data_IF_933515768480
#
_entry.id   IF_933515768480
#
_cell.length_a   1.000
_cell.length_b   1.000
_cell.length_c   1.000
_cell.angle_alpha   90.00
_cell.angle_beta   90.00
_cell.angle_gamma   90.00
#
_symmetry.space_group_name_H-M   'P 1'
#
loop_
_entity.id
_entity.type
_entity.pdbx_description
1 polymer ?
#
# COMPACT_ATOMS: atom_id res chain seq x y z
N UNK A 1 -69.23 -33.21 -1.28
CA UNK A 1 -68.86 -32.61 0.31
C UNK A 1 -67.43 -32.85 0.26
N UNK A 2 -66.77 -31.17 0.40
CA UNK A 2 -65.55 -31.54 0.40
C UNK A 2 -65.23 -31.10 1.69
N UNK A 3 -63.78 -31.65 2.13
CA UNK A 3 -62.90 -31.78 3.52
C UNK A 3 -62.51 -30.06 3.29
N UNK A 4 -62.70 -29.74 4.72
CA UNK A 4 -62.65 -28.07 4.99
C UNK A 4 -60.76 -28.32 5.93
N UNK A 5 -60.01 -28.10 5.43
CA UNK A 5 -58.75 -28.43 6.30
C UNK A 5 -58.34 -26.57 7.15
N UNK A 6 -58.63 -27.00 8.03
CA UNK A 6 -58.00 -26.28 9.38
C UNK A 6 -56.59 -25.77 9.54
N UNK A 7 -56.44 -24.68 8.71
CA UNK A 7 -54.92 -24.11 9.18
C UNK A 7 -55.11 -23.37 10.72
N UNK A 8 -54.12 -23.95 11.60
CA UNK A 8 -54.24 -23.01 12.49
C UNK A 8 -52.36 -22.19 12.52
N UNK A 9 -53.21 -21.07 12.89
CA UNK A 9 -52.64 -19.75 12.95
C UNK A 9 -51.25 -19.09 13.91
N UNK A 10 -51.11 -20.67 14.30
CA UNK A 10 -49.86 -20.74 15.97
C UNK A 10 -48.67 -20.55 15.76
N UNK A 11 -48.40 -21.89 14.20
CA UNK A 11 -46.99 -22.30 13.88
C UNK A 11 -46.17 -21.38 13.21
N UNK A 12 -47.04 -20.07 13.06
CA UNK A 12 -45.96 -19.44 11.79
C UNK A 12 -45.55 -18.16 12.33
N UNK A 13 -45.63 -17.41 13.76
CA UNK A 13 -45.31 -16.27 14.79
C UNK A 13 -44.14 -17.52 15.79
N UNK A 14 -43.90 -18.96 15.84
CA UNK A 14 -42.96 -19.26 16.28
C UNK A 14 -41.50 -19.50 15.76
N UNK A 15 -41.71 -19.44 14.15
CA UNK A 15 -40.59 -19.46 13.40
C UNK A 15 -40.13 -18.52 13.13
N UNK A 16 -41.19 -17.11 12.66
CA UNK A 16 -40.07 -15.82 12.83
C UNK A 16 -39.58 -15.14 14.05
N UNK A 17 -39.92 -15.29 14.82
CA UNK A 17 -39.31 -15.47 16.57
C UNK A 17 -37.67 -16.06 16.60
N UNK A 18 -37.77 -17.07 16.33
CA UNK A 18 -36.75 -18.32 17.09
C UNK A 18 -35.59 -17.47 15.82
N UNK A 19 -35.96 -17.14 14.40
CA UNK A 19 -35.07 -17.28 13.60
C UNK A 19 -34.66 -15.45 13.47
N UNK A 20 -35.07 -14.34 13.97
CA UNK A 20 -34.97 -13.27 15.17
C UNK A 20 -33.97 -13.19 15.69
N UNK A 21 -34.81 -14.29 16.71
CA UNK A 21 -33.26 -14.63 18.35
C UNK A 21 -32.33 -15.14 18.06
N UNK A 22 -32.33 -15.90 16.70
CA UNK A 22 -31.11 -16.53 16.41
C UNK A 22 -30.49 -15.71 15.78
N UNK A 23 -30.63 -15.20 14.95
CA UNK A 23 -29.86 -13.72 14.21
C UNK A 23 -29.35 -12.60 14.76
N UNK A 24 -30.11 -12.56 16.16
CA UNK A 24 -29.66 -11.21 17.05
C UNK A 24 -28.50 -12.05 17.84
N UNK A 25 -28.67 -13.05 17.63
CA UNK A 25 -27.37 -13.59 18.99
C UNK A 25 -26.36 -13.81 18.14
N UNK A 26 -26.33 -14.02 17.41
CA UNK A 26 -25.08 -14.37 15.73
C UNK A 26 -24.85 -13.07 16.15
N UNK A 27 -25.56 -11.78 15.35
CA UNK A 27 -24.41 -10.52 15.62
C UNK A 27 -24.35 -10.32 16.56
N UNK A 28 -24.64 -10.55 17.62
CA UNK A 28 -23.61 -9.95 19.50
C UNK A 28 -23.12 -10.81 19.48
N UNK A 29 -22.84 -11.90 18.99
CA UNK A 29 -21.57 -13.08 19.32
C UNK A 29 -20.86 -12.30 18.71
N UNK A 30 -20.74 -12.04 16.84
CA UNK A 30 -20.08 -11.43 16.09
C UNK A 30 -19.54 -10.04 16.74
N UNK A 31 -20.38 -9.10 16.91
CA UNK A 31 -20.17 -7.84 17.86
C UNK A 31 -19.10 -7.88 19.36
N UNK A 32 -18.98 -9.15 19.81
CA UNK A 32 -18.28 -9.14 21.24
C UNK A 32 -17.16 -9.69 20.62
N UNK A 33 -17.17 -10.61 19.83
CA UNK A 33 -15.67 -11.10 19.43
C UNK A 33 -14.77 -9.99 18.44
N UNK A 34 -15.54 -9.07 17.67
CA UNK A 34 -15.51 -8.43 17.04
C UNK A 34 -14.60 -7.16 17.83
N UNK A 35 -15.18 -6.69 19.32
CA UNK A 35 -14.57 -5.78 20.21
C UNK A 35 -13.25 -6.61 20.83
N UNK A 36 -13.17 -7.78 21.13
CA UNK A 36 -12.46 -8.49 21.80
C UNK A 36 -11.05 -8.47 20.73
N UNK A 37 -11.30 -8.79 19.69
CA UNK A 37 -10.42 -8.52 18.34
C UNK A 37 -9.75 -7.13 18.06
N UNK A 38 -10.66 -5.77 18.51
CA UNK A 38 -9.64 -4.56 18.63
C UNK A 38 -9.36 -3.99 19.68
N UNK A 39 -9.68 -5.07 20.76
CA UNK A 39 -9.02 -5.06 22.23
C UNK A 39 -7.72 -5.81 21.68
N UNK A 40 -8.04 -6.67 21.16
CA UNK A 40 -6.23 -7.35 21.60
C UNK A 40 -5.47 -6.71 20.90
N UNK A 41 -4.18 -6.55 21.86
CA UNK A 41 -3.34 -5.34 21.51
C UNK A 41 -2.66 -6.21 20.11
N UNK A 42 -2.23 -5.98 18.85
CA UNK A 42 -2.04 -7.06 17.61
C UNK A 42 -0.45 -7.44 18.38
N UNK A 43 -0.34 -8.78 17.93
CA UNK A 43 1.09 -9.31 18.56
C UNK A 43 2.03 -8.37 17.67
N UNK A 44 3.33 -8.53 18.89
CA UNK A 44 4.28 -7.65 18.29
C UNK A 44 5.25 -8.49 17.13
N UNK A 45 5.76 -8.09 16.12
CA UNK A 45 6.65 -9.04 15.20
C UNK A 45 7.63 -8.78 15.78
N UNK A 46 9.00 -10.28 15.81
CA UNK A 46 10.49 -9.76 16.28
C UNK A 46 10.60 -8.80 15.14
N UNK A 47 11.92 -8.54 15.85
CA UNK A 47 12.52 -7.18 15.41
C UNK A 47 13.27 -7.68 14.15
N UNK A 48 12.65 -6.85 12.83
CA UNK A 48 12.91 -7.04 11.94
C UNK A 48 14.74 -7.17 12.09
N UNK A 49 15.84 -8.34 11.24
CA UNK A 49 16.88 -8.39 10.81
C UNK A 49 17.13 -7.80 9.69
N UNK A 50 17.79 -6.13 10.37
CA UNK A 50 18.60 -5.22 9.19
C UNK A 50 19.79 -5.54 8.87
N UNK A 51 20.52 -5.14 8.22
CA UNK A 51 21.64 -5.35 7.48
C UNK A 51 22.36 -3.59 8.07
N UNK A 52 23.54 -3.71 8.60
CA UNK A 52 24.63 -2.40 8.94
C UNK A 52 23.99 -0.99 8.15
N UNK A 53 23.37 -1.07 6.85
CA UNK A 53 22.94 0.02 5.93
C UNK A 53 22.16 0.94 6.77
N UNK A 54 21.41 0.38 7.73
CA UNK A 54 20.00 1.00 8.56
C UNK A 54 20.24 2.47 9.53
N UNK A 55 21.49 2.09 9.71
CA UNK A 55 22.23 3.22 11.07
C UNK A 55 22.59 4.61 10.10
N UNK A 56 22.85 4.50 8.67
CA UNK A 56 23.42 5.58 8.14
C UNK A 56 21.33 6.03 7.74
N UNK A 57 20.73 5.71 7.29
CA UNK A 57 19.07 6.07 7.17
C UNK A 57 18.35 7.19 8.74
N UNK A 58 19.16 6.53 10.06
CA UNK A 58 18.91 7.52 11.11
C UNK A 58 19.04 8.66 11.13
N UNK A 59 20.21 9.39 10.20
CA UNK A 59 21.11 10.77 10.36
C UNK A 59 20.76 11.67 9.50
N UNK A 60 20.29 11.58 8.47
CA UNK A 60 20.29 12.64 7.30
C UNK A 60 19.43 12.98 6.22
N UNK A 61 17.67 13.87 6.76
CA UNK A 61 16.91 13.88 5.41
C UNK A 61 17.94 14.85 4.31
N UNK A 62 17.86 14.65 3.04
CA UNK A 62 18.19 15.51 2.16
C UNK A 62 18.42 17.58 2.84
N UNK A 63 18.78 18.31 2.08
CA UNK A 63 18.20 19.43 2.64
C UNK A 63 16.87 19.59 1.40
N UNK A 64 16.59 18.89 0.24
CA UNK A 64 15.38 19.06 -0.50
C UNK A 64 14.48 18.51 -0.14
N UNK A 65 14.56 17.09 0.58
CA UNK A 65 13.74 16.70 1.24
C UNK A 65 13.05 17.58 2.49
N UNK A 66 13.99 18.70 3.38
CA UNK A 66 14.19 19.24 4.46
C UNK A 66 12.61 20.20 4.22
N UNK A 67 13.36 20.65 2.98
CA UNK A 67 12.73 21.86 1.98
C UNK A 67 11.06 21.52 1.53
N UNK A 68 10.73 20.29 1.17
CA UNK A 68 9.73 19.90 0.61
C UNK A 68 8.41 20.01 1.65
N UNK A 69 7.03 20.48 0.25
CA UNK A 69 6.35 20.89 1.08
C UNK A 69 4.96 20.43 -0.38
N UNK A 70 3.88 19.65 -0.06
CA UNK A 70 3.03 19.52 -0.76
C UNK A 70 2.78 20.61 -1.97
N UNK A 71 2.67 21.43 -1.35
CA UNK A 71 2.71 22.92 -3.16
C UNK A 71 4.52 22.55 -4.08
N UNK A 72 4.95 21.72 -3.76
CA UNK A 72 6.13 21.40 -4.46
C UNK A 72 5.68 21.07 -5.91
N UNK A 73 6.31 21.41 -6.81
CA UNK A 73 6.24 20.69 -8.25
C UNK A 73 7.27 19.10 -8.59
N UNK A 74 8.39 18.46 -7.18
CA UNK A 74 8.57 17.57 -7.30
C UNK A 74 7.68 16.20 -6.15
N UNK A 75 7.95 15.43 -6.02
CA UNK A 75 7.42 14.03 -5.59
C UNK A 75 8.84 13.89 -4.00
N UNK A 76 7.87 14.03 -2.84
CA UNK A 76 8.87 13.89 -1.63
C UNK A 76 9.49 12.69 -1.91
N UNK A 77 9.35 11.64 -2.37
CA UNK A 77 10.12 10.77 -2.41
C UNK A 77 11.12 10.33 -3.25
N UNK A 78 11.07 11.45 -4.28
CA UNK A 78 12.07 11.72 -5.26
C UNK A 78 13.54 12.04 -4.24
N UNK A 79 13.13 12.70 -3.55
CA UNK A 79 14.35 13.52 -2.30
C UNK A 79 14.86 12.51 -0.99
N UNK A 80 14.50 11.34 -1.25
CA UNK A 80 15.28 10.35 0.01
C UNK A 80 16.09 9.99 -0.36
N UNK A 81 16.93 9.91 -1.52
CA UNK A 81 18.16 9.89 -1.64
C UNK A 81 18.93 7.99 -1.78
N UNK A 82 17.94 7.14 -1.97
CA UNK A 82 18.11 5.97 -2.23
C UNK A 82 17.82 5.36 -3.73
N UNK A 83 17.94 4.54 -3.99
CA UNK A 83 17.73 3.91 -5.66
C UNK A 83 16.74 4.46 -5.57
N UNK A 84 16.75 5.08 -7.13
CA UNK A 84 15.04 5.42 -7.69
C UNK A 84 14.76 6.58 -6.78
N UNK A 85 15.55 7.27 -5.78
CA UNK A 85 14.79 7.80 -4.97
C UNK A 85 14.54 7.22 -3.52
N UNK A 86 13.55 6.08 -4.03
CA UNK A 86 12.88 5.81 -2.34
C UNK A 86 13.13 4.30 -2.36
N UNK A 87 13.28 3.40 -3.27
CA UNK A 87 13.65 2.09 -2.97
C UNK A 87 14.92 1.39 -2.45
N UNK A 88 14.62 0.78 -1.34
CA UNK A 88 15.74 0.20 -0.28
C UNK A 88 16.01 -0.78 -1.41
N UNK A 89 17.31 -1.15 -1.46
CA UNK A 89 17.69 -2.31 -2.49
C UNK A 89 18.88 -2.94 -1.49
N UNK A 90 18.22 -5.10 -1.23
CA UNK A 90 18.77 -5.71 -0.56
C UNK A 90 19.91 -6.11 -1.40
N UNK A 91 20.89 -6.79 -0.73
CA UNK A 91 21.78 -7.69 -1.24
C UNK A 91 21.79 -8.83 -1.83
N UNK A 92 20.66 -9.19 -1.73
CA UNK A 92 20.06 -10.40 -1.84
C UNK A 92 19.52 -10.39 -4.03
N UNK A 93 18.63 -8.91 -4.13
CA UNK A 93 18.78 -8.02 -5.31
C UNK A 93 19.73 -8.03 -6.16
N UNK A 94 20.78 -7.54 -5.75
CA UNK A 94 22.16 -7.49 -6.29
C UNK A 94 22.88 -8.31 -7.06
N UNK A 95 22.09 -9.49 -6.65
CA UNK A 95 22.80 -11.12 -6.95
C UNK A 95 22.19 -12.02 -7.87
N UNK A 96 20.49 -12.13 -7.80
CA UNK A 96 19.82 -12.23 -8.60
C UNK A 96 18.36 -12.04 -9.61
N UNK A 97 18.82 -11.85 -10.45
CA UNK A 97 17.76 -10.72 -11.41
C UNK A 97 16.17 -10.68 -11.33
N UNK A 98 15.67 -9.96 -11.28
CA UNK A 98 14.22 -9.25 -10.72
C UNK A 98 13.26 -9.99 -10.76
N UNK A 99 12.91 -11.03 -12.23
CA UNK A 99 11.94 -11.81 -12.25
C UNK A 99 11.96 -13.20 -11.23
N UNK A 100 11.81 -13.12 -10.47
CA UNK A 100 11.23 -14.28 -8.90
C UNK A 100 10.10 -13.86 -8.51
N UNK A 101 8.84 -15.23 -9.29
CA UNK A 101 7.57 -15.23 -8.83
C UNK A 101 7.32 -15.16 -7.09
N UNK A 102 8.39 -15.11 -6.93
CA UNK A 102 8.28 -14.98 -5.51
C UNK A 102 8.27 -13.78 -4.36
N UNK A 103 8.48 -12.78 -4.82
CA UNK A 103 8.58 -11.32 -4.81
C UNK A 103 7.03 -11.11 -4.20
N UNK A 104 6.25 -11.95 -4.79
CA UNK A 104 4.51 -11.65 -4.52
C UNK A 104 4.10 -12.19 -3.15
N UNK A 105 3.24 -10.85 -2.78
CA UNK A 105 2.28 -11.83 -1.35
C UNK A 105 1.63 -12.90 -1.59
N UNK A 106 1.78 -13.66 -0.91
CA UNK A 106 0.89 -15.58 -1.04
C UNK A 106 -0.52 -14.95 -0.76
N UNK A 107 -1.56 -15.70 -1.29
CA UNK A 107 -2.80 -15.01 -1.19
C UNK A 107 -3.02 -14.11 -1.21
N UNK A 108 -2.14 -12.79 -1.90
CA UNK A 108 -2.75 -11.58 -1.89
C UNK A 108 -2.89 -10.53 -0.86
N UNK A 109 -2.11 -11.42 0.40
CA UNK A 109 -2.59 -10.99 2.08
C UNK A 109 -0.98 -10.51 2.83
N UNK A 110 -1.07 -9.21 3.22
CA UNK A 110 0.06 -8.80 3.62
C UNK A 110 -0.32 -8.04 5.23
N UNK A 111 0.42 -9.37 5.72
CA UNK A 111 0.60 -8.87 7.36
C UNK A 111 1.36 -7.80 7.37
N UNK A 112 0.73 -6.98 8.41
CA UNK A 112 1.27 -5.85 8.97
C UNK A 112 1.79 -5.69 10.17
N UNK A 113 2.10 -4.51 10.53
CA UNK A 113 2.46 -3.99 12.05
C UNK A 113 2.90 -2.44 11.66
N UNK A 114 2.08 -1.73 12.22
CA UNK A 114 2.30 -0.05 12.43
C UNK A 114 2.91 0.02 13.47
N UNK A 115 4.10 0.82 13.86
CA UNK A 115 4.75 0.91 15.15
C UNK A 115 3.85 2.14 16.23
N UNK A 116 3.24 2.15 17.03
CA UNK A 116 2.70 3.45 17.96
C UNK A 116 3.74 4.07 18.29
N UNK A 117 4.87 3.43 18.31
CA UNK A 117 5.48 5.02 18.76
C UNK A 117 6.01 6.42 18.25
N UNK A 118 5.70 5.14 16.36
CA UNK A 118 5.94 6.35 15.48
C UNK A 118 5.01 7.46 15.06
N UNK A 119 3.65 6.78 15.17
CA UNK A 119 2.66 7.59 14.38
C UNK A 119 1.82 8.12 15.74
N UNK A 120 0.74 9.07 15.30
CA UNK A 120 -0.37 9.70 15.99
C UNK A 120 -1.56 9.46 15.37
N UNK A 121 -2.56 9.14 16.20
CA UNK A 121 -4.04 8.19 15.76
C UNK A 121 -4.25 9.11 14.38
N UNK A 122 -4.14 10.43 14.58
CA UNK A 122 -4.62 10.62 12.63
C UNK A 122 -3.79 10.22 12.00
N UNK A 123 -1.97 9.96 12.05
CA UNK A 123 -1.09 9.64 11.18
C UNK A 123 -1.73 8.21 10.90
N UNK A 124 -2.18 7.12 12.08
CA UNK A 124 -2.76 6.00 11.38
C UNK A 124 -3.81 6.13 10.83
N UNK A 125 -4.50 6.45 10.76
CA UNK A 125 -5.88 7.08 9.85
C UNK A 125 -5.29 7.10 8.48
N UNK A 126 -4.27 7.89 8.16
CA UNK A 126 -4.44 8.37 6.58
C UNK A 126 -3.89 6.79 6.24
N UNK A 127 -2.72 5.89 6.76
CA UNK A 127 -2.12 4.52 6.45
C UNK A 127 -3.45 3.71 6.45
N UNK A 128 -4.24 3.60 7.27
CA UNK A 128 -5.19 2.66 7.02
C UNK A 128 -6.30 3.44 5.86
N UNK A 129 -6.47 3.95 6.13
CA UNK A 129 -7.17 4.79 4.49
C UNK A 129 -6.43 4.33 2.88
N UNK A 130 -5.15 4.53 3.13
CA UNK A 130 -4.82 3.93 1.44
C UNK A 130 -4.45 1.99 1.79
N UNK A 131 -4.87 1.55 3.06
CA UNK A 131 -5.21 -0.04 3.21
C UNK A 131 -6.63 0.02 2.37
N UNK A 132 -7.32 0.63 2.74
CA UNK A 132 -8.68 0.68 2.67
C UNK A 132 -8.86 0.74 1.01
N UNK A 133 -8.09 2.11 0.04
CA UNK A 133 -8.29 1.85 -0.62
C UNK A 133 -7.67 0.63 -1.88
N UNK A 134 -6.38 0.09 -1.34
CA UNK A 134 -6.36 -0.92 -1.58
C UNK A 134 -7.65 -2.02 -1.85
N UNK A 135 -8.39 -2.44 -0.55
CA UNK A 135 -8.94 -3.45 -0.54
C UNK A 135 -10.11 -2.73 -1.21
N UNK A 136 -10.57 -1.74 -1.77
CA UNK A 136 -12.26 -1.44 -2.46
C UNK A 136 -11.56 -1.43 -3.76
N UNK A 137 -10.76 -1.46 -4.44
CA UNK A 137 -10.11 -1.64 -5.42
C UNK A 137 -9.27 -2.88 -6.31
N UNK A 138 -8.76 -3.25 -5.43
CA UNK A 138 -7.71 -4.51 -5.44
C UNK A 138 -8.29 -5.60 -5.10
N UNK A 139 -7.47 -7.00 -5.42
CA UNK A 139 -7.28 -8.09 -4.69
C UNK A 139 -6.72 -8.07 -3.26
N UNK A 140 -5.71 -7.22 -3.21
CA UNK A 140 -5.27 -6.91 -1.76
C UNK A 140 -5.80 -7.02 -0.63
N UNK A 141 -5.09 -7.63 0.53
CA UNK A 141 -5.87 -7.49 1.46
C UNK A 141 -4.44 -7.35 2.77
N UNK A 142 -4.92 -6.16 3.24
CA UNK A 142 -3.99 -5.92 4.69
C UNK A 142 -4.59 -6.43 5.81
N UNK A 143 -3.79 -7.52 6.73
CA UNK A 143 -4.36 -7.86 7.92
C UNK A 143 -3.39 -7.64 9.06
N UNK A 144 -3.49 -7.64 10.02
CA UNK A 144 -2.72 -7.07 11.75
C UNK A 144 -1.46 -8.42 11.18
N UNK A 145 -0.38 -8.73 11.86
CA UNK A 145 0.43 -9.58 11.92
C UNK A 145 -0.02 -10.24 12.98
N UNK A 146 0.19 -11.58 12.84
CA UNK A 146 0.01 -12.38 13.31
C UNK A 146 1.34 -14.03 13.75
N UNK A 147 1.28 -13.95 15.14
CA UNK A 147 2.59 -14.85 15.51
C UNK A 147 2.40 -16.08 14.78
N UNK A 148 3.41 -16.40 14.11
CA UNK A 148 3.61 -17.46 13.11
C UNK A 148 3.51 -17.01 11.14
N UNK A 149 3.54 -15.74 11.41
CA UNK A 149 3.34 -15.16 9.95
C UNK A 149 5.07 -15.05 9.33
N UNK A 150 5.35 -15.92 8.14
CA UNK A 150 6.90 -15.78 7.85
C UNK A 150 7.12 -15.00 7.28
N UNK A 151 6.26 -13.91 6.84
CA UNK A 151 6.50 -12.41 5.74
C UNK A 151 5.86 -11.47 6.49
N UNK A 152 5.61 -10.56 6.59
CA UNK A 152 4.88 -9.00 7.56
C UNK A 152 5.86 -7.67 7.09
N UNK A 153 4.77 -6.67 6.56
CA UNK A 153 5.48 -5.01 6.79
C UNK A 153 5.27 -4.61 8.37
N UNK A 154 6.90 -4.03 8.49
CA UNK A 154 6.69 -3.07 9.80
C UNK A 154 6.94 -1.66 9.42
N UNK A 155 5.64 -0.86 9.62
CA UNK A 155 5.54 -0.11 9.08
C UNK A 155 6.13 1.26 10.33
N UNK A 156 7.12 2.10 9.92
CA UNK A 156 7.99 2.81 10.42
C UNK A 156 7.79 4.03 10.51
N UNK A 157 7.85 5.16 11.11
CA UNK A 157 8.08 6.69 10.94
C UNK A 157 9.06 7.57 11.28
N UNK A 158 10.17 6.58 11.79
CA UNK A 158 11.48 7.14 12.85
C UNK A 158 13.06 7.59 12.24
N UNK A 159 12.92 6.63 10.52
CA UNK A 159 14.07 6.50 9.73
C UNK A 159 13.55 7.92 8.68
N UNK A 160 14.75 8.56 8.21
CA UNK A 160 14.84 9.50 7.24
C UNK A 160 13.97 8.95 5.87
N UNK A 161 13.32 10.02 5.27
CA UNK A 161 13.17 9.64 4.26
C UNK A 161 11.58 8.64 3.65
N UNK A 162 10.98 8.88 2.86
CA UNK A 162 9.63 7.76 2.77
C UNK A 162 10.19 7.05 1.82
N UNK A 163 10.08 4.99 1.93
CA UNK A 163 10.88 4.30 1.11
C UNK A 163 10.31 2.88 1.33
N UNK A 164 10.48 2.07 0.49
CA UNK A 164 9.94 0.50 0.45
C UNK A 164 11.40 -0.04 0.08
N UNK A 165 11.11 -1.24 -0.07
CA UNK A 165 11.82 -2.32 -0.37
C UNK A 165 10.55 -3.29 -1.71
N UNK A 166 10.89 -3.30 -2.98
CA UNK A 166 10.31 -3.89 -4.34
C UNK A 166 10.39 -5.06 -3.71
N UNK A 167 8.45 -5.72 -3.50
CA UNK A 167 8.06 -6.69 -3.40
C UNK A 167 8.47 -7.65 -2.33
N UNK A 168 7.53 -8.94 -1.65
CA UNK A 168 7.90 -9.29 -0.43
C UNK A 168 9.19 -10.13 -0.19
N UNK A 169 9.78 -9.46 0.74
CA UNK A 169 11.01 -10.16 1.62
C UNK A 169 11.11 -11.43 2.49
N UNK A 170 11.47 -11.84 2.74
CA UNK A 170 12.23 -13.44 3.84
C UNK A 170 11.97 -12.59 5.20
N UNK A 171 10.88 -13.10 5.82
CA UNK A 171 10.76 -12.22 7.48
C UNK A 171 10.49 -11.08 7.16
N UNK A 172 10.61 -10.36 8.16
CA UNK A 172 9.86 -8.98 8.52
C UNK A 172 10.99 -7.47 7.36
N UNK A 173 10.15 -6.76 6.69
CA UNK A 173 10.57 -5.71 6.05
C UNK A 173 9.93 -4.68 6.24
N UNK A 174 10.49 -3.46 6.61
CA UNK A 174 10.32 -2.06 6.58
C UNK A 174 9.62 -1.10 5.25
N UNK A 175 8.86 -0.63 5.84
CA UNK A 175 7.98 0.36 4.92
C UNK A 175 8.21 1.40 5.36
N UNK A 176 9.41 2.46 5.50
CA UNK A 176 9.08 3.92 6.31
C UNK A 176 8.61 4.91 5.71
N UNK A 177 7.91 5.52 6.55
CA UNK A 177 6.60 7.24 6.25
C UNK A 177 7.48 7.93 7.19
N UNK A 178 8.64 8.61 6.85
CA UNK A 178 8.98 9.85 8.01
C UNK A 178 7.72 10.28 8.41
N UNK A 179 8.12 10.75 9.60
CA UNK A 179 6.75 11.49 10.38
C UNK A 179 7.32 13.04 10.08
N UNK A 180 6.33 13.92 9.81
CA UNK A 180 5.21 14.30 9.18
C UNK A 180 5.22 13.96 7.65
N UNK A 181 6.06 14.10 7.31
CA UNK A 181 5.82 14.48 5.84
C UNK A 181 5.42 13.39 4.77
N UNK A 182 5.92 12.23 4.96
CA UNK A 182 5.58 11.42 4.20
C UNK A 182 4.11 10.47 4.58
N UNK A 183 3.98 10.96 5.47
CA UNK A 183 1.98 10.84 5.98
C UNK A 183 1.20 11.12 5.42
N UNK A 184 1.08 11.22 4.14
CA UNK A 184 0.25 11.79 3.01
C UNK A 184 -0.58 10.63 2.59
N UNK A 185 -2.18 10.55 2.19
CA UNK A 185 -2.33 9.46 1.40
C UNK A 185 -1.31 9.01 0.01
N UNK A 186 -1.43 9.71 -0.68
CA UNK A 186 -0.27 9.41 -2.15
C UNK A 186 1.10 8.73 -1.55
N UNK A 187 1.61 9.22 -0.90
CA UNK A 187 2.61 8.80 -0.82
C UNK A 187 2.57 7.41 0.05
N UNK A 188 1.77 7.04 1.02
CA UNK A 188 1.40 5.67 1.60
C UNK A 188 1.32 4.64 0.54
N UNK A 189 -0.05 5.25 -0.44
CA UNK A 189 -0.20 4.14 -1.53
C UNK A 189 0.79 4.05 -2.46
N UNK A 190 1.99 4.91 -2.72
CA UNK A 190 3.22 4.82 -3.78
C UNK A 190 4.17 3.94 -2.75
N UNK A 191 4.21 3.59 -1.45
CA UNK A 191 5.23 2.77 -0.83
C UNK A 191 4.67 1.39 -0.80
N UNK A 192 3.57 1.51 -0.13
CA UNK A 192 3.04 0.14 -0.16
C UNK A 192 2.66 -0.47 -1.70
N UNK A 193 2.67 0.45 -2.92
CA UNK A 193 2.38 -0.90 -4.08
C UNK A 193 4.26 -0.81 -4.49
N UNK A 194 5.43 -0.35 -3.81
CA UNK A 194 6.61 -0.52 -4.06
C UNK A 194 6.58 -2.16 -3.08
N UNK A 195 6.35 -1.92 -1.94
CA UNK A 195 6.10 -3.56 -1.21
C UNK A 195 5.32 -4.27 -1.90
N UNK A 196 4.58 -4.05 -2.55
CA UNK A 196 3.80 -4.97 -3.43
C UNK A 196 4.34 -5.60 -4.31
N UNK A 197 5.36 -4.85 -5.17
CA UNK A 197 6.34 -5.50 -5.99
C UNK A 197 6.48 -4.61 -7.44
N UNK A 198 6.17 -3.16 -7.55
CA UNK A 198 6.39 -2.31 -8.33
C UNK A 198 7.37 -1.48 -8.45
N UNK A 199 8.38 -0.90 -9.51
CA UNK A 199 9.01 -0.22 -10.20
C UNK A 199 8.41 0.90 -10.15
N UNK A 200 9.15 2.02 -10.66
CA UNK A 200 8.43 3.57 -10.83
C UNK A 200 8.14 3.02 -12.57
N UNK A 201 7.09 3.76 -12.90
CA UNK A 201 6.53 3.68 -13.88
C UNK A 201 7.42 4.33 -15.14
N UNK A 202 8.47 5.54 -15.03
CA UNK A 202 9.01 6.15 -16.00
C UNK A 202 10.27 4.78 -16.51
N UNK A 203 10.39 3.77 -15.20
CA UNK A 203 11.69 3.21 -16.25
C UNK A 203 11.27 1.45 -16.58
N UNK A 204 9.85 2.04 -17.06
CA UNK A 204 9.24 0.75 -18.03
C UNK A 204 9.76 1.03 -19.13
N UNK A 205 10.21 -0.73 -20.07
CA UNK A 205 10.51 -0.92 -20.88
C UNK A 205 10.43 -0.11 -22.11
N UNK A 206 8.71 0.37 -22.64
CA UNK A 206 8.04 1.12 -23.66
C UNK A 206 8.32 2.42 -23.08
N UNK A 207 8.85 3.01 -21.90
CA UNK A 207 8.67 4.58 -21.89
C UNK A 207 9.15 5.36 -22.79
N UNK A 208 10.03 5.47 -23.71
CA UNK A 208 10.25 5.96 -24.47
C UNK A 208 9.02 6.11 -26.14
N UNK A 209 8.36 5.60 -25.81
CA UNK A 209 6.93 5.75 -26.72
C UNK A 209 6.28 6.88 -26.18
N UNK A 210 6.14 7.30 -25.00
CA UNK A 210 5.31 7.90 -24.00
C UNK A 210 5.90 9.32 -23.55
N UNK A 211 7.14 9.09 -23.01
CA UNK A 211 7.82 10.11 -22.71
C UNK A 211 9.16 10.46 -22.84
N UNK A 212 9.56 11.58 -23.13
CA UNK A 212 10.75 11.98 -23.78
C UNK A 212 11.97 12.50 -22.28
N UNK A 213 13.29 11.66 -22.25
CA UNK A 213 13.94 12.38 -20.82
C UNK A 213 15.09 13.57 -21.43
N UNK A 214 15.04 14.67 -20.89
CA UNK A 214 15.76 15.48 -20.95
C UNK A 214 17.38 15.67 -20.18
N UNK A 215 17.97 14.80 -20.36
CA UNK A 215 19.58 14.00 -19.50
C UNK A 215 20.17 15.30 -19.19
N UNK A 216 19.73 16.46 -19.94
CA UNK A 216 20.91 17.49 -19.99
C UNK A 216 20.57 18.55 -18.79
N UNK A 217 19.33 18.09 -18.15
CA UNK A 217 18.55 18.81 -16.73
C UNK A 217 18.44 18.28 -15.93
N UNK A 218 19.04 16.79 -15.99
CA UNK A 218 19.26 15.81 -14.66
C UNK A 218 20.43 16.43 -13.86
N UNK A 219 20.49 16.28 -12.52
CA UNK A 219 21.25 16.34 -11.26
C UNK A 219 22.38 15.18 -11.72
N UNK A 220 23.76 15.94 -11.68
CA UNK A 220 25.07 15.23 -11.94
C UNK A 220 25.23 13.83 -10.76
N UNK A 221 25.03 12.66 -11.49
CA UNK A 221 25.19 10.93 -10.41
C UNK A 221 23.74 10.21 -10.55
N UNK A 222 22.58 11.10 -10.79
CA UNK A 222 21.45 10.56 -10.81
C UNK A 222 20.98 10.31 -12.16
N UNK A 223 21.19 10.02 -12.80
CA UNK A 223 20.90 9.48 -14.28
C UNK A 223 20.68 8.18 -14.34
N UNK A 224 20.96 7.25 -13.79
CA UNK A 224 20.75 6.26 -13.41
C UNK A 224 19.22 5.83 -12.90
N UNK A 225 18.86 6.85 -12.15
CA UNK A 225 17.32 6.71 -11.60
C UNK A 225 16.37 7.04 -12.85
N UNK A 226 17.08 6.80 -14.23
CA UNK A 226 16.04 6.99 -15.07
C UNK A 226 16.37 6.10 -16.36
N UNK A 227 17.07 5.15 -16.17
CA UNK A 227 17.07 3.78 -16.94
C UNK A 227 16.16 3.09 -16.73
N UNK A 228 15.70 2.49 -17.89
CA UNK A 228 14.99 1.36 -18.37
C UNK A 228 15.65 -0.26 -18.01
N UNK A 229 14.32 -0.72 -17.03
CA UNK A 229 14.35 -1.88 -16.86
C UNK A 229 14.09 -2.99 -18.59
N UNK A 230 14.96 -3.83 -18.74
CA UNK A 230 14.30 -5.06 -19.86
C UNK A 230 13.26 -5.67 -19.37
N UNK A 231 12.54 -6.27 -20.79
CA UNK A 231 11.48 -6.90 -20.50
C UNK A 231 11.42 -8.29 -20.13
N UNK A 232 13.15 -8.83 -19.28
CA UNK A 232 13.01 -9.80 -18.96
C UNK A 232 13.08 -9.50 -17.58
N UNK A 233 12.77 -8.32 -16.80
CA UNK A 233 12.49 -7.50 -15.22
C UNK A 233 12.23 -7.21 -15.03
N UNK A 234 10.74 -6.64 -15.65
CA UNK A 234 9.30 -6.12 -15.74
C UNK A 234 8.63 -6.31 -16.38
N UNK A 235 7.40 -6.45 -16.10
CA UNK A 235 6.28 -6.62 -16.99
C UNK A 235 5.57 -5.54 -17.20
N UNK A 236 4.99 -5.14 -18.60
CA UNK A 236 3.44 -4.23 -18.02
C UNK A 236 2.38 -4.86 -18.12
N UNK A 237 2.06 -6.25 -17.89
CA UNK A 237 0.74 -7.12 -17.45
C UNK A 237 -0.13 -6.71 -18.79
N UNK A 238 0.63 -6.35 -20.03
CA UNK A 238 -0.65 -6.36 -21.29
C UNK A 238 -1.18 -4.46 -20.97
N UNK A 239 -0.82 -3.59 -19.59
CA UNK A 239 -1.59 -2.72 -19.88
C UNK A 239 -0.57 -1.30 -20.45
N UNK A 240 -1.27 -0.60 -21.01
CA UNK A 240 -0.57 0.55 -21.62
C UNK A 240 0.44 1.66 -20.61
N UNK A 241 1.34 2.34 -20.65
CA UNK A 241 1.71 3.07 -20.28
C UNK A 241 0.78 3.98 -19.77
N UNK A 242 1.28 4.28 -18.51
CA UNK A 242 0.43 5.08 -17.54
C UNK A 242 1.09 6.95 -16.92
N UNK A 243 0.66 7.46 -17.58
CA UNK A 243 1.03 9.36 -17.09
C UNK A 243 0.41 9.52 -15.94
N UNK A 244 -0.40 9.16 -15.53
CA UNK A 244 -1.53 8.60 -14.29
C UNK A 244 -1.19 8.10 -13.24
N UNK A 245 -0.12 7.32 -12.99
CA UNK A 245 0.54 6.02 -11.77
C UNK A 245 0.76 7.12 -11.02
N UNK A 246 0.38 6.45 -9.48
CA UNK A 246 1.21 6.96 -8.54
C UNK A 246 2.70 6.85 -8.67
N UNK A 247 2.83 5.74 -9.56
CA UNK A 247 4.87 5.53 -9.60
C UNK A 247 5.16 6.23 -10.76
N UNK A 248 4.39 7.09 -11.46
CA UNK A 248 5.66 8.11 -12.22
C UNK A 248 5.64 9.43 -11.59
N UNK A 249 7.20 9.07 -11.88
CA UNK A 249 8.31 10.52 -11.10
C UNK A 249 7.43 11.94 -11.33
N UNK A 250 7.37 12.85 -10.74
CA UNK A 250 7.14 14.41 -11.70
C UNK A 250 8.02 14.51 -12.74
N UNK A 251 7.32 15.71 -13.65
CA UNK A 251 8.12 16.18 -14.49
C UNK A 251 9.23 16.77 -14.36
N UNK A 252 9.69 17.21 -13.06
CA UNK A 252 11.28 17.88 -12.40
C UNK A 252 11.99 17.18 -11.43
N UNK A 253 11.89 15.76 -12.00
CA UNK A 253 12.16 14.80 -10.44
C UNK A 253 13.92 14.75 -10.94
N UNK A 254 14.59 15.29 -9.87
CA UNK A 254 16.06 15.02 -9.85
C UNK A 254 16.56 16.22 -11.01
N UNK A 255 15.54 17.67 -11.21
CA UNK A 255 16.43 18.64 -11.90
C UNK A 255 17.45 19.24 -11.43
N UNK A 256 18.16 19.36 -12.35
CA UNK A 256 19.98 20.57 -11.23
C UNK A 256 19.37 22.03 -11.87
N UNK A 257 18.58 21.74 -12.71
CA UNK A 257 18.12 23.77 -13.00
C UNK A 257 16.99 23.95 -13.15
N UNK A 258 15.98 23.24 -12.26
CA UNK A 258 14.43 23.63 -12.34
C UNK A 258 13.75 23.41 -13.93
N UNK A 259 14.19 22.65 -14.86
CA UNK A 259 14.09 22.63 -16.44
C UNK A 259 13.08 21.22 -15.89
N UNK A 260 12.08 20.89 -16.67
CA UNK A 260 11.51 19.37 -16.81
C UNK A 260 12.94 18.55 -17.13
N UNK A 261 12.98 17.07 -16.35
CA UNK A 261 14.19 16.09 -17.09
C UNK A 261 12.83 15.10 -17.33
N UNK A 262 11.68 15.16 -17.46
CA UNK A 262 10.35 14.57 -17.77
C UNK A 262 9.36 15.12 -18.92
N UNK A 263 9.42 14.95 -20.15
CA UNK A 263 8.20 15.76 -20.92
C UNK A 263 7.15 14.65 -21.81
N UNK A 264 6.14 14.80 -21.38
CA UNK A 264 5.45 13.76 -21.67
C UNK A 264 5.38 13.96 -23.56
N UNK A 265 5.08 12.87 -24.45
CA UNK A 265 4.89 13.30 -25.84
C UNK A 265 3.06 13.36 -25.95
N UNK A 266 2.73 13.15 -25.16
CA UNK A 266 0.99 13.85 -24.64
C UNK A 266 0.88 15.27 -24.45
N UNK A 267 0.68 16.13 -25.23
CA UNK A 267 0.86 17.21 -24.47
C UNK A 267 -0.41 17.69 -23.23
N UNK A 268 -1.67 16.73 -23.40
CA UNK A 268 -2.32 16.83 -22.12
C UNK A 268 -2.15 15.82 -21.17
N UNK A 269 -1.17 15.23 -21.66
CA UNK A 269 -0.74 13.91 -20.17
C UNK A 269 0.20 15.17 -18.52
N UNK A 270 -0.45 14.86 -17.56
CA UNK A 270 0.13 15.44 -16.51
C UNK A 270 0.86 14.17 -15.65
N UNK A 271 2.07 14.75 -15.16
CA UNK A 271 2.97 13.85 -14.47
C UNK A 271 3.29 13.66 -13.28
N UNK A 272 3.26 12.97 -12.06
CA UNK A 272 3.58 12.93 -10.68
C UNK A 272 2.31 13.71 -9.81
N UNK A 273 1.49 12.93 -10.17
CA UNK A 273 0.23 12.29 -9.35
C UNK A 273 0.39 11.86 -7.63
N UNK A 274 -0.12 12.01 -6.67
CA UNK A 274 -0.46 12.42 -5.52
C UNK A 274 -1.07 11.93 -4.98
N UNK A 275 -2.80 11.48 -5.78
CA UNK A 275 -3.83 11.45 -4.73
C UNK A 275 -4.20 9.62 -4.36
N UNK A 276 -3.65 8.83 -5.26
CA UNK A 276 -3.70 7.35 -4.68
C UNK A 276 -3.56 6.69 -6.05
N UNK A 277 -4.03 5.53 -6.33
CA UNK A 277 -3.89 4.27 -7.16
C UNK A 277 -4.73 4.85 -8.82
N UNK A 278 -4.19 4.98 -9.84
CA UNK A 278 -4.65 5.29 -11.19
C UNK A 278 -5.45 3.86 -11.38
N UNK A 279 -6.37 3.86 -12.51
CA UNK A 279 -7.04 2.63 -12.70
C UNK A 279 -6.23 1.06 -13.67
N UNK A 280 -4.82 2.13 -13.99
CA UNK A 280 -3.95 1.25 -14.88
C UNK A 280 -3.05 0.61 -14.03
N UNK A 281 -3.10 1.30 -12.34
CA UNK A 281 -2.11 0.92 -11.27
C UNK A 281 -2.83 -0.48 -10.96
N UNK A 282 -4.65 -0.14 -10.83
CA UNK A 282 -5.38 -1.32 -10.23
C UNK A 282 -5.36 -2.32 -11.21
N UNK A 283 -4.83 -1.86 -12.44
CA UNK A 283 -5.57 -3.16 -13.62
C UNK A 283 -4.00 -4.56 -13.58
N UNK A 284 -2.57 -3.50 -13.56
CA UNK A 284 -1.85 -3.84 -13.56
C UNK A 284 -1.50 -4.72 -12.45
N UNK A 285 -1.76 -4.27 -10.51
CA UNK A 285 -1.67 -5.00 -9.72
C UNK A 285 -2.91 -6.44 -9.19
N UNK A 286 -3.92 -6.08 -10.18
CA UNK A 286 -5.00 -7.43 -10.36
C UNK A 286 -4.30 -8.39 -11.22
N UNK A 287 -3.89 -8.12 -12.04
CA UNK A 287 -2.94 -9.13 -13.17
C UNK A 287 -2.07 -9.99 -12.24
N UNK A 288 -0.93 -8.56 -11.64
CA UNK A 288 0.04 -9.45 -11.19
C UNK A 288 -0.12 -10.40 -10.12
N UNK A 289 -1.74 -10.51 -9.55
CA UNK A 289 -1.78 -11.06 -8.33
C UNK A 289 -3.42 -12.43 -9.01
N UNK A 290 -3.33 -12.03 -10.13
CA UNK A 290 -4.70 -12.90 -10.88
C UNK A 290 -4.45 -14.04 -10.53
N UNK A 291 -3.42 -15.31 -10.03
CA UNK A 291 -3.96 -16.34 -9.20
C UNK A 291 -3.86 -16.46 -7.78
N UNK A 292 -3.09 -15.45 -7.10
CA UNK A 292 -4.22 -15.25 -6.07
C UNK A 292 -5.29 -14.84 -5.05
N UNK A 293 -5.71 -14.32 -6.43
CA UNK A 293 -6.94 -13.87 -6.13
C UNK A 293 -8.29 -14.63 -6.72
N UNK A 294 -8.63 -15.68 -6.45
CA UNK A 294 -9.75 -16.26 -6.56
C UNK A 294 -10.64 -16.56 -6.07
N UNK A 295 -11.77 -16.52 -6.46
CA UNK A 295 -13.58 -15.96 -5.83
C UNK A 295 -13.41 -16.96 -4.39
N UNK A 296 -12.48 -18.45 -4.50
CA UNK A 296 -12.89 -19.12 -2.89
C UNK A 296 -12.09 -17.89 -2.37
N UNK A 297 -10.76 -17.56 -2.22
CA UNK A 297 -10.42 -16.63 -1.26
C UNK A 297 -10.84 -15.55 -1.08
N UNK A 298 -11.57 -14.96 -1.43
CA UNK A 298 -12.98 -13.66 -1.24
C UNK A 298 -13.81 -13.71 -0.36
N UNK A 299 -14.37 -15.17 -0.97
CA UNK A 299 -15.61 -15.81 0.07
C UNK A 299 -14.96 -15.68 1.59
N UNK A 300 -13.46 -16.38 1.74
CA UNK A 300 -13.28 -16.52 3.14
C UNK A 300 -12.81 -15.10 3.45
N UNK A 301 -12.67 -14.23 2.77
CA UNK A 301 -11.81 -12.60 3.48
C UNK A 301 -13.20 -11.21 4.03
N UNK A 302 -14.33 -12.11 4.28
CA UNK A 302 -15.22 -11.10 4.74
C UNK A 302 -14.48 -11.13 6.42
N UNK A 303 -13.90 -11.89 6.79
CA UNK A 303 -13.35 -11.64 8.10
C UNK A 303 -12.01 -10.49 8.24
N UNK A 304 -11.33 -10.36 7.17
CA UNK A 304 -10.62 -9.46 7.35
C UNK A 304 -10.99 -7.98 6.34
N UNK A 305 -12.03 -8.01 5.41
CA UNK A 305 -12.38 -6.80 4.85
C UNK A 305 -12.82 -5.92 5.78
N UNK A 306 -13.54 -6.08 6.73
CA UNK A 306 -14.38 -5.42 7.84
C UNK A 306 -13.01 -4.80 8.60
N UNK A 307 -11.70 -5.48 8.67
CA UNK A 307 -10.98 -5.05 9.93
C UNK A 307 -10.54 -3.28 9.68
N UNK A 308 -10.29 -3.40 8.41
CA UNK A 308 -9.58 -1.77 8.56
C UNK A 308 -10.98 -0.62 8.45
N UNK A 309 -11.74 -1.21 8.04
CA UNK A 309 -13.10 -0.09 8.07
C UNK A 309 -13.35 -0.62 10.04
N UNK A 310 -13.11 -1.37 10.58
CA UNK A 310 -13.61 -1.40 12.04
C UNK A 310 -12.41 -0.78 13.07
N UNK A 311 -11.22 -0.49 12.34
CA UNK A 311 -10.23 0.10 13.16
C UNK A 311 -10.25 1.54 12.92
N UNK A 312 -10.88 2.18 10.98
CA UNK A 312 -10.92 3.87 10.95
C UNK A 312 -11.96 3.61 11.46
N UNK A 313 -13.19 3.06 11.99
CA UNK A 313 -14.37 3.67 12.94
C UNK A 313 -13.84 4.03 13.97
N UNK A 314 -12.89 2.86 14.89
CA UNK A 314 -12.25 2.91 16.30
C UNK A 314 -11.52 4.32 16.51
N UNK A 315 -10.69 4.59 15.70
CA UNK A 315 -10.28 5.70 15.73
C UNK A 315 -10.73 7.13 15.54
N UNK A 316 -11.49 7.11 15.03
CA UNK A 316 -12.43 8.20 14.39
C UNK A 316 -13.62 8.56 15.57
N UNK A 317 -14.29 7.32 16.43
CA UNK A 317 -14.52 7.92 17.49
C UNK A 317 -13.82 7.96 18.82
N UNK A 318 -12.48 7.56 18.98
CA UNK A 318 -12.14 8.01 20.00
C UNK A 318 -11.32 9.63 19.81
N UNK A 319 -11.07 10.03 18.42
CA UNK A 319 -10.62 11.43 18.08
C UNK A 319 -11.91 12.26 18.48
N UNK A 320 -13.47 12.00 18.21
CA UNK A 320 -14.66 12.91 18.49
C UNK A 320 -14.13 13.29 20.43
N UNK A 321 -14.02 12.20 20.74
CA UNK A 321 -14.11 12.33 22.35
C UNK A 321 -13.18 12.60 23.11
N UNK A 322 -12.14 12.81 22.07
CA UNK A 322 -10.88 13.72 22.57
C UNK A 322 -11.06 15.51 22.48
N UNK A 323 -11.98 15.63 21.29
CA UNK A 323 -11.91 17.09 21.24
C UNK A 323 -13.73 17.65 21.44
N UNK A 324 -14.48 17.16 22.59
CA UNK A 324 -15.60 17.04 22.71
C UNK A 324 -15.02 16.99 24.26
#
# INVERSE_FOLDING_TARGET
>A
MPRSALIVPGLICFWSALALALGATLEADTLATRKALLRARPAVPPAARWGANMQMLRRHNSPAFNFWTEDSDTNIWEHCGLFEGDIMLHRELLRNGLLNERLTWPEAAVPFYIDPQDFTANQTMVILKAFKEYHDRTCIRFRPYEQGDKHWLLIKGNYSGCWSSVGRRSGGQVLNLNTPKCVTHGVVVHELLHALGFYHQQSATERDEYVKINWENILDGHAHNFNKYARTHITNFGVEYDYQSVMHYSSRAFSKNGKATIEPLDPYASLGQRRGLSDKDVSKLNEMYEQDCSEDYLLNFDRFGNYIDELLDYFQGNIQDLLG
#
